data_IF_359496349448
#
_entry.id   IF_359496349448
#
_cell.length_a   1.000
_cell.length_b   1.000
_cell.length_c   1.000
_cell.angle_alpha   90.00
_cell.angle_beta   90.00
_cell.angle_gamma   90.00
#
_symmetry.space_group_name_H-M   'P 1'
#
loop_
_entity.id
_entity.type
_entity.pdbx_description
1 polymer ?
#
# COMPACT_ATOMS: atom_id res chain seq x y z
N UNK A 1 -4.84 8.39 -28.20
CA UNK A 1 -3.64 8.47 -27.12
C UNK A 1 -3.62 7.50 -25.83
N UNK A 2 -3.35 6.02 -26.44
CA UNK A 2 -2.81 5.51 -25.81
C UNK A 2 -1.45 5.69 -24.71
N UNK A 3 -1.81 6.02 -23.56
CA UNK A 3 -0.82 6.09 -22.17
C UNK A 3 0.04 4.39 -22.55
N UNK A 4 1.35 4.64 -22.43
CA UNK A 4 2.18 3.21 -22.67
C UNK A 4 2.27 3.44 -20.98
N UNK A 5 1.36 2.42 -21.00
CA UNK A 5 1.37 1.21 -19.98
C UNK A 5 3.14 1.13 -19.56
N UNK A 6 3.48 1.95 -18.88
CA UNK A 6 5.25 2.17 -18.58
C UNK A 6 5.57 0.33 -17.51
N UNK A 7 6.24 -0.61 -18.66
CA UNK A 7 6.30 -1.96 -18.79
C UNK A 7 6.78 -2.39 -17.26
N UNK A 8 6.04 -3.10 -16.56
CA UNK A 8 6.63 -4.04 -15.16
C UNK A 8 7.13 -5.02 -15.70
N UNK A 9 7.62 -5.45 -17.00
CA UNK A 9 8.37 -6.42 -17.43
C UNK A 9 10.39 -6.36 -16.50
N UNK A 10 10.69 -5.61 -16.27
CA UNK A 10 12.06 -5.53 -15.96
C UNK A 10 12.45 -5.89 -14.70
N UNK A 11 11.39 -6.54 -13.85
CA UNK A 11 11.33 -6.87 -12.38
C UNK A 11 11.08 -8.29 -12.25
N UNK A 12 11.16 -9.02 -13.15
CA UNK A 12 10.67 -10.34 -13.45
C UNK A 12 12.06 -11.44 -12.80
N UNK A 13 13.20 -11.05 -12.87
CA UNK A 13 14.22 -12.02 -12.62
C UNK A 13 14.46 -12.41 -11.23
N UNK A 14 14.67 -13.24 -10.79
CA UNK A 14 15.11 -13.82 -9.08
C UNK A 14 16.50 -13.57 -9.56
N UNK A 15 17.04 -13.72 -7.84
CA UNK A 15 18.66 -13.66 -7.47
C UNK A 15 19.17 -12.87 -7.78
N UNK A 16 18.89 -11.55 -7.50
CA UNK A 16 19.62 -10.38 -7.02
C UNK A 16 19.83 -10.07 -5.85
N UNK A 17 20.89 -10.38 -4.84
CA UNK A 17 21.33 -10.03 -3.76
C UNK A 17 20.96 -8.40 -3.79
N UNK A 18 19.71 -8.08 -3.53
CA UNK A 18 19.71 -6.75 -3.37
C UNK A 18 19.87 -6.05 -2.37
N UNK A 19 19.94 -4.66 -2.19
CA UNK A 19 20.56 -3.86 -1.44
C UNK A 19 19.26 -3.69 -0.64
N UNK A 20 19.65 -3.98 0.76
CA UNK A 20 18.61 -4.08 1.75
C UNK A 20 17.89 -3.00 2.26
N UNK A 21 17.00 -2.98 2.91
CA UNK A 21 16.13 -1.47 2.66
C UNK A 21 16.74 -0.45 3.71
N UNK A 22 17.24 -0.76 4.73
CA UNK A 22 17.60 0.33 5.31
C UNK A 22 19.30 0.74 4.67
N UNK A 23 20.12 0.16 3.95
CA UNK A 23 21.29 0.19 3.13
C UNK A 23 20.76 1.01 2.46
N UNK A 24 19.54 0.80 1.37
CA UNK A 24 19.14 1.43 0.12
C UNK A 24 18.61 3.06 0.87
N UNK A 25 17.94 3.46 1.64
CA UNK A 25 17.52 4.63 2.33
C UNK A 25 18.90 5.19 2.78
N UNK A 26 20.00 4.88 3.61
CA UNK A 26 20.95 5.12 3.92
C UNK A 26 22.16 6.02 2.47
N UNK A 27 21.87 5.19 1.02
CA UNK A 27 22.35 6.08 -0.09
C UNK A 27 21.14 7.31 -0.62
N UNK A 28 19.97 6.69 -0.58
CA UNK A 28 19.24 7.66 -0.55
C UNK A 28 19.23 9.34 0.34
N UNK A 29 19.48 9.07 1.73
CA UNK A 29 19.94 9.76 2.34
C UNK A 29 21.35 10.57 1.72
N UNK A 30 22.49 9.83 1.81
CA UNK A 30 23.76 10.40 1.32
C UNK A 30 23.46 11.11 0.12
N UNK A 31 22.51 10.29 -1.05
CA UNK A 31 22.59 11.31 -2.42
C UNK A 31 22.19 12.55 -1.58
N UNK A 32 20.76 12.74 -1.24
CA UNK A 32 20.62 14.22 -1.29
C UNK A 32 21.08 14.86 -0.41
N UNK A 33 22.11 14.99 0.92
CA UNK A 33 22.80 15.51 1.62
C UNK A 33 23.75 15.88 0.52
N UNK A 34 24.41 15.37 -0.15
CA UNK A 34 25.47 15.92 -1.47
C UNK A 34 24.39 16.65 -2.43
N UNK A 35 23.55 16.54 -3.08
CA UNK A 35 22.58 17.05 -4.08
C UNK A 35 21.78 18.29 -3.74
N UNK A 36 21.71 17.92 -2.44
CA UNK A 36 20.20 18.77 -2.09
C UNK A 36 19.01 18.15 -2.09
N UNK A 37 18.82 18.51 -4.31
CA UNK A 37 17.35 17.97 -4.06
C UNK A 37 18.20 16.27 -5.23
N UNK A 38 16.74 15.65 -5.65
CA UNK A 38 16.68 14.88 -6.38
C UNK A 38 16.06 14.67 -7.61
N UNK A 39 15.98 14.84 -8.78
CA UNK A 39 14.87 14.65 -10.08
C UNK A 39 13.84 13.80 -9.72
N UNK A 40 12.76 14.40 -9.84
CA UNK A 40 11.47 13.18 -9.83
C UNK A 40 10.79 12.97 -11.41
N UNK A 41 10.62 11.82 -11.83
CA UNK A 41 9.14 11.78 -12.78
C UNK A 41 8.28 11.49 -12.00
N UNK A 42 7.00 12.60 -12.36
CA UNK A 42 5.79 12.53 -11.62
C UNK A 42 5.60 12.76 -10.48
N UNK A 43 4.73 12.43 -9.63
CA UNK A 43 4.19 12.70 -8.54
C UNK A 43 5.14 11.34 -7.32
N UNK A 44 6.16 11.71 -7.00
CA UNK A 44 7.10 11.19 -5.51
C UNK A 44 7.60 10.09 -6.00
N UNK A 45 7.89 9.88 -7.72
CA UNK A 45 8.70 8.61 -8.08
C UNK A 45 10.31 9.17 -8.75
N UNK A 46 11.27 8.59 -8.02
CA UNK A 46 12.67 8.92 -8.35
C UNK A 46 12.84 9.12 -9.96
N UNK A 47 13.45 9.59 -10.62
CA UNK A 47 13.82 10.18 -11.76
C UNK A 47 14.98 8.78 -12.55
N UNK A 48 14.69 8.18 -13.57
CA UNK A 48 15.18 7.30 -13.87
C UNK A 48 16.75 7.39 -14.11
N UNK A 49 17.34 8.28 -14.68
CA UNK A 49 18.40 8.83 -14.40
C UNK A 49 19.34 8.94 -12.92
N UNK A 50 18.56 9.00 -11.79
CA UNK A 50 18.94 9.31 -10.41
C UNK A 50 19.19 7.83 -10.17
N UNK A 51 18.16 7.01 -10.14
CA UNK A 51 18.02 5.52 -10.10
C UNK A 51 18.91 5.00 -10.85
N UNK A 52 19.56 5.38 -11.91
CA UNK A 52 20.60 4.70 -12.19
C UNK A 52 21.72 5.32 -11.76
N UNK A 53 21.80 6.04 -11.43
CA UNK A 53 23.47 6.95 -10.44
C UNK A 53 23.44 6.17 -9.42
N UNK A 54 22.46 5.94 -8.32
CA UNK A 54 21.85 5.38 -7.00
C UNK A 54 22.34 3.67 -7.29
N UNK A 55 22.42 3.29 -8.36
CA UNK A 55 22.29 1.47 -8.56
C UNK A 55 24.42 1.70 -9.39
N UNK A 56 24.71 2.53 -10.00
CA UNK A 56 26.24 2.21 -10.45
C UNK A 56 26.85 2.75 -8.71
N UNK A 57 26.36 3.62 -7.88
CA UNK A 57 26.97 3.63 -6.74
C UNK A 57 27.00 3.03 -5.51
N UNK A 58 25.65 2.14 -5.41
CA UNK A 58 25.66 0.82 -4.27
C UNK A 58 26.08 -0.34 -4.91
N UNK A 59 26.32 -0.79 -6.35
CA UNK A 59 26.49 -1.34 -6.55
C UNK A 59 25.43 -2.48 -6.47
N UNK A 60 24.18 -2.06 -6.62
CA UNK A 60 22.77 -2.95 -6.84
C UNK A 60 21.19 -2.15 -6.80
N UNK A 61 20.55 -2.72 -6.36
CA UNK A 61 19.04 -2.38 -6.93
C UNK A 61 18.09 -2.84 -5.84
N UNK A 62 17.50 -1.91 -4.92
CA UNK A 62 16.69 -2.23 -3.90
C UNK A 62 15.45 -3.21 -4.31
N UNK A 63 14.38 -3.72 -3.34
CA UNK A 63 13.45 -4.53 -3.74
C UNK A 63 12.39 -3.25 -4.19
N UNK A 64 11.60 -3.79 -5.35
CA UNK A 64 11.00 -2.53 -6.02
C UNK A 64 11.61 -1.87 -7.14
N UNK A 65 12.78 -1.50 -6.49
CA UNK A 65 13.82 -0.50 -7.14
C UNK A 65 13.91 1.08 -7.00
N UNK A 66 14.64 1.59 -7.08
CA UNK A 66 14.84 2.89 -6.10
C UNK A 66 13.88 3.88 -6.46
N UNK A 67 13.18 3.89 -7.42
CA UNK A 67 11.82 5.14 -7.91
C UNK A 67 10.99 4.46 -7.04
N UNK A 68 10.54 3.87 -6.78
CA UNK A 68 9.48 2.98 -5.68
C UNK A 68 9.83 3.13 -4.09
N UNK A 69 11.38 2.77 -3.69
CA UNK A 69 11.90 3.15 -2.55
C UNK A 69 11.42 4.70 -2.51
N UNK A 70 12.15 5.29 -3.04
CA UNK A 70 11.71 7.09 -2.69
C UNK A 70 10.58 7.47 -2.47
N UNK A 71 9.91 6.85 -3.28
CA UNK A 71 7.91 6.70 -3.17
C UNK A 71 8.07 6.81 -1.67
N UNK A 72 8.13 5.18 -0.95
CA UNK A 72 8.10 4.92 0.00
C UNK A 72 8.64 5.70 1.06
N UNK A 73 10.05 5.98 0.69
CA UNK A 73 10.76 7.22 2.11
C UNK A 73 10.16 8.44 1.84
N UNK A 74 9.43 8.74 1.05
CA UNK A 74 8.74 10.01 0.85
C UNK A 74 7.50 10.04 1.87
N UNK A 75 6.88 8.96 1.92
CA UNK A 75 5.64 8.52 2.54
C UNK A 75 6.17 8.15 4.03
N UNK A 76 7.38 7.93 4.43
CA UNK A 76 7.78 7.70 5.59
C UNK A 76 8.32 9.05 6.22
N UNK A 77 8.67 10.34 5.13
CA UNK A 77 8.79 11.06 5.55
C UNK A 77 10.96 11.41 5.90
N UNK A 78 11.18 10.54 5.06
CA UNK A 78 12.76 10.28 5.14
C UNK A 78 13.06 11.33 4.28
N UNK A 79 12.43 11.16 2.85
CA UNK A 79 12.57 12.49 2.04
C UNK A 79 11.42 13.11 2.03
N UNK A 80 11.19 14.64 1.38
CA UNK A 80 10.60 15.22 1.17
C UNK A 80 9.97 15.35 -0.55
N UNK A 81 8.72 15.12 -0.83
CA UNK A 81 8.24 15.40 -1.92
C UNK A 81 7.88 17.41 -2.63
N UNK A 82 8.58 18.05 -2.80
CA UNK A 82 8.73 19.85 -3.25
C UNK A 82 8.97 19.85 -5.09
N UNK A 83 8.43 20.91 -5.44
CA UNK A 83 8.35 21.54 -6.40
C UNK A 83 10.01 21.10 -7.10
N UNK A 84 10.80 20.68 -7.99
CA UNK A 84 11.62 20.88 -8.14
C UNK A 84 12.19 19.40 -8.35
N UNK A 85 11.73 18.31 -7.14
CA UNK A 85 11.95 17.13 -6.55
C UNK A 85 11.38 16.54 -5.21
N UNK A 86 12.81 15.49 -5.11
CA UNK A 86 12.59 14.96 -3.68
C UNK A 86 13.95 15.31 -3.10
N UNK A 87 13.86 15.92 -1.64
CA UNK A 87 14.94 16.78 -0.67
C UNK A 87 14.50 16.34 0.37
N UNK A 88 15.66 16.38 1.57
CA UNK A 88 15.91 15.85 2.72
C UNK A 88 14.36 15.92 3.60
N UNK A 89 13.64 15.34 3.73
CA UNK A 89 12.64 14.69 4.88
C UNK A 89 12.94 14.86 6.16
N UNK A 90 11.83 15.27 7.40
CA UNK A 90 12.29 15.73 8.83
C UNK A 90 13.14 14.62 9.78
N UNK A 91 12.86 13.13 8.93
CA UNK A 91 13.58 12.21 9.34
C UNK A 91 14.48 11.60 9.03
N UNK A 92 15.91 12.30 7.87
CA UNK A 92 16.83 12.48 7.30
C UNK A 92 17.85 12.09 8.08
N UNK A 93 17.75 12.70 9.23
CA UNK A 93 19.02 12.40 10.14
C UNK A 93 18.59 11.11 10.93
N UNK A 94 17.66 10.50 11.25
CA UNK A 94 17.30 9.58 12.24
C UNK A 94 17.75 8.36 11.59
N UNK A 95 17.54 8.09 10.17
CA UNK A 95 17.77 7.13 9.63
C UNK A 95 19.28 6.16 9.86
N UNK A 96 20.13 7.00 10.37
CA UNK A 96 21.24 6.30 10.76
C UNK A 96 21.22 5.71 11.89
N UNK A 97 20.22 5.77 12.75
CA UNK A 97 20.40 5.21 13.94
C UNK A 97 18.62 4.16 13.85
N UNK A 98 18.03 4.01 12.48
CA UNK A 98 17.42 2.77 12.54
C UNK A 98 17.64 1.71 12.52
N UNK A 99 17.17 0.84 12.90
CA UNK A 99 16.91 -0.70 12.84
C UNK A 99 16.63 -1.05 11.07
N UNK A 100 16.81 -2.36 10.76
CA UNK A 100 15.92 -2.94 9.60
C UNK A 100 14.56 -3.35 9.42
N UNK A 101 14.10 -3.62 10.90
CA UNK A 101 12.81 -3.59 11.29
C UNK A 101 12.22 -2.62 11.23
N UNK A 102 13.10 -1.14 12.01
CA UNK A 102 12.33 0.03 11.62
C UNK A 102 12.36 0.28 10.93
N UNK A 103 12.93 0.20 9.98
CA UNK A 103 13.01 0.95 8.41
C UNK A 103 12.07 0.27 7.95
N UNK A 104 12.01 -0.30 7.88
CA UNK A 104 10.69 -1.50 7.02
C UNK A 104 8.91 -0.96 7.54
N UNK A 105 9.02 -0.54 8.83
CA UNK A 105 7.83 -0.61 10.01
C UNK A 105 7.31 0.63 9.13
N UNK A 106 8.60 1.64 9.31
CA UNK A 106 8.45 3.40 9.05
C UNK A 106 7.43 3.35 7.40
N UNK A 107 8.64 2.35 6.71
CA UNK A 107 7.84 2.55 5.06
C UNK A 107 6.59 2.37 4.94
N UNK A 108 6.35 0.68 5.78
CA UNK A 108 4.59 0.51 5.04
C UNK A 108 3.77 1.68 6.40
N UNK A 109 4.27 2.30 7.32
CA UNK A 109 3.19 2.75 7.92
C UNK A 109 2.95 4.01 7.36
N UNK A 110 4.25 4.52 6.28
CA UNK A 110 3.52 5.68 5.14
C UNK A 110 2.67 5.61 4.60
N UNK A 111 2.11 4.25 4.12
CA UNK A 111 1.09 3.66 3.46
C UNK A 111 -0.19 3.88 4.10
N UNK A 112 0.12 3.11 5.15
CA UNK A 112 -1.29 2.07 6.30
C UNK A 112 -1.89 3.58 6.99
N UNK A 113 -1.01 5.01 7.28
CA UNK A 113 -1.68 5.75 7.89
C UNK A 113 -1.89 6.96 7.35
N UNK A 114 -1.00 7.23 6.02
CA UNK A 114 -0.80 8.53 5.35
C UNK A 114 -1.52 8.53 3.97
N UNK A 115 -1.71 7.07 3.76
CA UNK A 115 -2.02 6.98 2.12
C UNK A 115 -0.92 7.37 1.09
N UNK A 116 0.58 6.86 1.47
CA UNK A 116 1.59 6.98 0.51
C UNK A 116 2.72 5.92 0.15
N UNK A 117 2.68 5.97 -0.97
CA UNK A 117 2.90 7.18 -2.23
C UNK A 117 1.56 7.20 -2.97
N UNK A 118 1.14 8.14 -3.52
CA UNK A 118 -0.51 8.59 -3.87
C UNK A 118 -0.71 7.92 -5.12
N UNK A 119 0.24 6.90 -5.86
CA UNK A 119 -0.26 5.97 -6.78
C UNK A 119 -0.62 4.51 -6.24
N UNK A 120 -0.15 4.14 -5.25
CA UNK A 120 -0.85 3.30 -4.05
C UNK A 120 -2.21 3.65 -3.82
N UNK A 121 -2.13 4.71 -3.10
CA UNK A 121 -3.51 5.20 -2.78
C UNK A 121 -4.43 5.69 -3.68
N UNK A 122 -4.45 6.17 -4.99
CA UNK A 122 -5.11 6.78 -5.50
C UNK A 122 -5.75 4.97 -6.25
N UNK A 123 -5.08 3.83 -6.87
CA UNK A 123 -5.31 2.83 -6.98
C UNK A 123 -6.18 2.07 -5.86
N UNK A 124 -5.83 2.30 -4.40
CA UNK A 124 -7.30 1.70 -3.84
C UNK A 124 -8.27 2.54 -3.35
N UNK A 125 -8.40 3.80 -3.80
CA UNK A 125 -9.81 4.44 -3.69
C UNK A 125 -10.48 3.84 -4.63
N UNK A 126 -9.62 4.29 -6.30
CA UNK A 126 -10.61 3.68 -7.13
C UNK A 126 -11.52 2.26 -7.09
N UNK A 127 -10.21 1.44 -6.67
CA UNK A 127 -11.14 0.21 -6.34
C UNK A 127 -12.18 0.09 -5.13
N UNK A 128 -11.74 0.73 -4.26
CA UNK A 128 -13.15 0.72 -3.41
C UNK A 128 -14.44 1.52 -4.01
N UNK A 129 -13.92 1.80 -5.38
CA UNK A 129 -15.45 2.97 -5.63
C UNK A 129 -15.52 4.84 -5.31
N UNK A 130 -14.57 4.78 -4.59
CA UNK A 130 -14.63 6.32 -4.33
C UNK A 130 -14.31 7.33 -5.12
N UNK A 131 -15.51 8.43 -5.19
CA UNK A 131 -15.70 9.17 -6.10
C UNK A 131 -14.15 10.13 -5.93
N UNK A 132 -13.31 10.43 -7.38
CA UNK A 132 -12.31 10.75 -7.39
C UNK A 132 -12.01 12.17 -6.38
N UNK A 133 -12.74 13.28 -6.67
CA UNK A 133 -12.99 14.26 -5.71
C UNK A 133 -12.41 14.10 -4.43
N UNK A 134 -13.45 13.50 -3.36
CA UNK A 134 -13.31 12.42 -2.15
C UNK A 134 -12.48 11.98 -1.68
N UNK A 135 -11.55 11.04 -3.03
CA UNK A 135 -10.64 10.89 -2.26
C UNK A 135 -9.21 11.01 -2.45
N UNK A 136 -9.07 12.65 -3.55
CA UNK A 136 -7.85 13.63 -2.95
C UNK A 136 -8.37 14.66 -1.72
N UNK A 137 -9.36 14.81 -1.22
CA UNK A 137 -9.42 15.45 0.21
C UNK A 137 -8.98 14.35 0.75
N UNK A 138 -9.65 13.12 0.85
CA UNK A 138 -9.51 12.49 1.69
C UNK A 138 -7.44 12.39 2.24
N UNK A 139 -6.81 12.17 1.31
CA UNK A 139 -5.39 12.13 1.17
C UNK A 139 -4.73 13.42 1.54
N UNK A 140 -5.28 14.38 1.26
CA UNK A 140 -4.71 15.66 1.41
C UNK A 140 -5.32 15.97 3.03
N UNK A 141 -6.03 15.81 3.55
CA UNK A 141 -6.51 15.78 4.82
C UNK A 141 -5.33 14.64 5.78
N UNK A 142 -5.75 13.57 5.77
CA UNK A 142 -4.61 12.75 5.77
C UNK A 142 -3.10 13.20 6.13
N UNK A 143 -3.29 13.39 4.96
CA UNK A 143 -1.41 13.79 4.60
C UNK A 143 -0.87 15.28 5.59
N UNK A 144 -2.04 16.00 5.85
CA UNK A 144 -1.78 17.37 6.63
C UNK A 144 -1.67 17.20 7.62
N UNK A 145 -2.25 15.90 8.38
CA UNK A 145 -2.08 15.09 10.06
C UNK A 145 -0.71 14.55 9.95
N UNK A 146 0.24 14.13 8.79
CA UNK A 146 1.53 13.54 9.00
C UNK A 146 2.75 14.66 9.45
N UNK A 147 3.22 14.18 10.57
CA UNK A 147 3.96 14.68 11.48
C UNK A 147 5.25 15.12 10.79
N UNK A 148 5.97 14.99 9.44
CA UNK A 148 6.45 15.28 9.00
C UNK A 148 6.54 16.25 7.76
N UNK A 149 4.97 16.69 8.03
CA UNK A 149 4.25 18.34 7.18
C UNK A 149 3.83 17.77 5.90
N UNK A 150 3.04 16.51 5.50
CA UNK A 150 3.09 16.37 4.42
C UNK A 150 2.01 17.97 3.56
N UNK A 151 1.51 17.33 2.30
CA UNK A 151 1.77 18.69 1.30
C UNK A 151 0.91 19.57 1.91
N UNK A 152 1.64 20.18 2.54
CA UNK A 152 0.77 21.98 2.91
C UNK A 152 0.04 22.74 1.74
N UNK A 153 -0.76 22.82 1.62
CA UNK A 153 -1.42 23.78 0.78
C UNK A 153 -2.31 22.94 -0.36
N UNK A 154 -3.33 23.10 -0.28
CA UNK A 154 -4.63 23.42 -0.63
C UNK A 154 -5.71 23.74 -0.09
N UNK A 155 -5.97 24.22 0.73
CA UNK A 155 -7.65 24.54 0.99
C UNK A 155 -8.62 24.85 0.63
N UNK A 156 -9.79 23.64 0.61
CA UNK A 156 -10.49 22.93 -0.10
C UNK A 156 -11.43 24.30 -0.44
N UNK A 157 -11.79 24.74 -1.63
CA UNK A 157 -12.46 25.38 -1.77
C UNK A 157 -14.50 25.40 -1.31
N UNK A 158 -14.78 24.06 -1.47
CA UNK A 158 -15.91 23.59 -1.42
C UNK A 158 -16.53 23.25 -0.29
N UNK A 159 -16.76 23.36 0.83
CA UNK A 159 -16.80 22.61 2.09
C UNK A 159 -18.11 22.37 2.21
N UNK A 160 -18.83 23.22 1.63
CA UNK A 160 -20.42 22.91 1.32
C UNK A 160 -20.70 21.84 0.43
N UNK A 161 -20.23 21.35 -0.30
CA UNK A 161 -20.60 20.14 -1.08
C UNK A 161 -19.73 18.30 -0.51
N UNK A 162 -18.76 18.57 0.24
CA UNK A 162 -18.16 17.72 1.02
C UNK A 162 -17.95 17.77 2.21
N UNK A 163 -19.26 17.49 3.15
CA UNK A 163 -19.60 17.73 4.49
C UNK A 163 -18.07 16.77 5.39
N UNK A 164 -17.73 16.96 6.41
CA UNK A 164 -16.67 16.63 7.01
C UNK A 164 -16.76 15.37 7.64
N UNK A 165 -18.06 15.05 8.22
CA UNK A 165 -18.43 13.67 8.94
C UNK A 165 -18.50 12.55 7.70
N UNK A 166 -18.96 13.05 6.56
CA UNK A 166 -18.81 11.88 5.60
C UNK A 166 -17.37 11.62 5.39
N UNK A 167 -16.48 13.23 5.28
CA UNK A 167 -15.07 12.52 5.07
C UNK A 167 -14.40 11.80 6.08
N UNK A 168 -14.74 11.94 7.49
CA UNK A 168 -14.24 10.73 8.38
C UNK A 168 -15.08 9.87 7.82
N UNK A 169 -15.84 9.39 8.07
CA UNK A 169 -16.80 7.37 7.96
C UNK A 169 -16.06 7.17 6.33
N UNK A 170 -16.12 7.99 5.30
CA UNK A 170 -14.82 7.51 4.42
C UNK A 170 -13.47 7.35 4.60
N UNK A 171 -12.94 8.01 5.59
CA UNK A 171 -11.66 7.58 6.01
C UNK A 171 -11.54 6.75 6.87
N UNK A 172 -12.50 6.52 7.45
CA UNK A 172 -12.57 4.97 8.24
C UNK A 172 -12.63 4.05 7.21
N UNK A 173 -13.64 3.94 6.30
CA UNK A 173 -13.90 2.99 5.57
C UNK A 173 -12.26 2.48 4.80
N UNK A 174 -11.88 3.34 4.52
CA UNK A 174 -10.42 3.03 3.42
C UNK A 174 -9.54 2.32 4.61
N UNK A 175 -9.51 2.68 5.54
CA UNK A 175 -8.56 2.63 6.89
C UNK A 175 -9.15 1.15 7.04
N UNK A 176 -10.58 0.75 7.06
CA UNK A 176 -10.78 -0.59 7.82
C UNK A 176 -10.37 -1.95 6.51
N UNK A 177 -10.47 -0.97 5.23
CA UNK A 177 -10.16 -2.10 4.31
C UNK A 177 -8.87 -2.30 4.13
N UNK A 178 -8.01 -1.71 4.72
CA UNK A 178 -6.25 -1.34 4.86
C UNK A 178 -6.08 -2.75 6.28
N UNK A 179 -6.53 -2.33 7.16
CA UNK A 179 -6.81 -3.10 8.35
C UNK A 179 -6.98 -4.48 8.30
N UNK A 180 -7.95 -5.04 7.43
CA UNK A 180 -8.46 -6.19 6.82
C UNK A 180 -7.27 -6.96 6.43
N UNK A 181 -6.81 -6.13 5.19
CA UNK A 181 -6.20 -6.93 4.47
C UNK A 181 -4.65 -7.16 5.11
N UNK A 182 -4.05 -6.36 5.72
CA UNK A 182 -2.77 -5.89 6.73
C UNK A 182 -3.10 -7.26 7.67
N UNK A 183 -3.86 -7.18 8.50
CA UNK A 183 -4.22 -8.44 9.34
C UNK A 183 -4.53 -9.85 9.43
N UNK A 184 -5.01 -9.72 7.67
CA UNK A 184 -5.14 -11.24 7.40
C UNK A 184 -3.64 -11.50 6.79
N UNK A 185 -2.93 -10.86 6.39
CA UNK A 185 -1.13 -10.96 5.32
C UNK A 185 -0.23 -11.04 7.14
N UNK A 186 -0.73 -10.67 8.12
CA UNK A 186 0.07 -10.78 8.85
C UNK A 186 -0.55 -12.52 9.63
N UNK A 187 -1.27 -12.52 9.90
CA UNK A 187 -1.74 -13.66 10.44
C UNK A 187 -1.95 -15.30 9.57
N UNK A 188 -1.05 -15.03 8.63
CA UNK A 188 -0.64 -15.70 7.63
C UNK A 188 0.60 -16.72 7.54
N UNK A 189 1.54 -15.59 8.30
CA UNK A 189 2.83 -15.94 8.61
C UNK A 189 3.48 -16.07 7.33
N UNK A 190 4.86 -16.19 7.47
CA UNK A 190 5.82 -16.44 6.37
C UNK A 190 5.25 -17.54 5.05
N UNK A 191 5.17 -17.31 3.92
CA UNK A 191 4.70 -18.16 2.63
C UNK A 191 4.53 -17.57 1.35
N UNK A 192 4.68 -18.48 0.44
CA UNK A 192 4.46 -17.89 -0.91
C UNK A 192 3.30 -17.93 -0.89
N UNK A 193 2.71 -16.97 -1.38
CA UNK A 193 1.10 -16.39 -1.71
C UNK A 193 1.09 -16.56 -3.61
N UNK A 194 -0.54 -16.11 -3.65
CA UNK A 194 -0.80 -16.06 -5.53
C UNK A 194 -0.94 -14.53 -5.12
N UNK A 195 -1.06 -14.06 -6.65
CA UNK A 195 -1.42 -12.43 -6.68
C UNK A 195 -2.90 -12.48 -6.55
N UNK A 196 -3.39 -13.23 -7.25
CA UNK A 196 -5.07 -13.70 -7.48
C UNK A 196 -5.77 -14.06 -6.04
N UNK A 197 -5.01 -15.02 -4.72
CA UNK A 197 -5.22 -14.88 -3.48
C UNK A 197 -5.35 -13.14 -2.75
N UNK A 198 -4.24 -12.77 -3.05
CA UNK A 198 -4.46 -11.74 -2.79
C UNK A 198 -5.48 -10.42 -2.99
N UNK A 199 -5.89 -10.64 -4.58
CA UNK A 199 -7.12 -9.98 -4.92
C UNK A 199 -8.24 -10.35 -4.73
N UNK A 200 -8.64 -11.60 -4.51
CA UNK A 200 -9.62 -12.23 -3.64
C UNK A 200 -9.86 -11.48 -2.46
N UNK A 201 -8.58 -11.76 -1.30
CA UNK A 201 -8.83 -11.11 -0.23
C UNK A 201 -8.97 -9.46 -0.32
N UNK A 202 -8.48 -8.64 -1.14
CA UNK A 202 -8.47 -7.35 -1.61
C UNK A 202 -10.11 -7.13 -1.77
N UNK A 203 -10.56 -7.67 -2.47
CA UNK A 203 -12.18 -7.47 -3.15
C UNK A 203 -13.00 -7.72 -2.14
N UNK A 204 -12.51 -9.06 -0.65
CA UNK A 204 -13.68 -9.40 -0.04
C UNK A 204 -13.65 -8.52 0.98
N UNK A 205 -12.33 -7.83 1.58
CA UNK A 205 -12.17 -6.67 2.26
C UNK A 205 -12.89 -5.15 1.66
N UNK A 206 -12.40 -4.72 0.58
CA UNK A 206 -12.98 -4.12 0.19
C UNK A 206 -14.51 -3.77 0.19
N UNK A 207 -15.52 -4.66 -0.65
CA UNK A 207 -16.84 -4.95 0.06
C UNK A 207 -17.41 -5.16 1.45
N UNK A 208 -16.53 -5.62 1.94
CA UNK A 208 -16.39 -5.84 4.19
C UNK A 208 -16.46 -4.65 4.55
N UNK A 209 -15.59 -3.48 4.36
CA UNK A 209 -15.46 -1.92 4.67
C UNK A 209 -17.22 -1.24 3.74
N UNK A 210 -17.03 -1.66 2.74
CA UNK A 210 -18.68 -1.17 1.46
C UNK A 210 -20.02 -1.36 2.32
N UNK A 211 -20.16 -2.46 3.46
CA UNK A 211 -20.85 -3.13 4.06
C UNK A 211 -21.04 -2.18 5.21
N UNK A 212 -19.88 -2.41 6.02
CA UNK A 212 -19.79 -1.83 7.38
C UNK A 212 -20.22 -0.26 7.04
N UNK A 213 -19.81 0.72 5.95
CA UNK A 213 -20.48 1.96 5.49
C UNK A 213 -22.11 2.36 5.41
N UNK A 214 -22.89 1.03 5.66
CA UNK A 214 -24.25 1.31 5.20
C UNK A 214 -24.96 2.78 5.69
N UNK A 215 -24.32 3.37 6.43
CA UNK A 215 -24.93 4.74 6.99
C UNK A 215 -24.40 6.19 6.37
N UNK A 216 -23.23 6.06 5.31
CA UNK A 216 -22.70 6.99 5.11
C UNK A 216 -22.87 7.72 3.98
N UNK A 217 -24.05 7.04 3.15
CA UNK A 217 -24.59 7.43 1.41
C UNK A 217 -26.33 8.13 1.53
N UNK A 218 -26.71 8.43 2.92
CA UNK A 218 -27.74 8.98 2.81
C UNK A 218 -27.66 10.52 2.37
N UNK A 219 -27.91 10.40 1.30
CA UNK A 219 -27.70 11.90 0.59
C UNK A 219 -28.88 13.32 0.78
N UNK A 220 -28.37 14.28 1.43
CA UNK A 220 -28.47 15.60 2.02
C UNK A 220 -28.68 15.69 0.31
N UNK A 221 -29.94 16.54 -0.06
CA UNK A 221 -29.79 17.30 -1.69
C UNK A 221 -28.69 18.64 -1.61
N UNK A 222 -28.04 17.89 -2.67
CA UNK A 222 -27.17 19.33 -3.20
C UNK A 222 -25.87 18.12 -2.78
N UNK A 223 -24.73 17.14 -2.03
CA UNK A 223 -23.57 16.96 -1.29
C UNK A 223 -23.45 15.98 -2.56
N UNK A 224 -22.27 16.26 -3.02
CA UNK A 224 -21.77 15.29 -3.88
C UNK A 224 -21.33 13.30 -3.01
N UNK A 225 -21.87 12.61 -4.09
CA UNK A 225 -21.84 11.16 -3.98
C UNK A 225 -20.56 10.70 -3.23
N UNK A 226 -20.10 10.01 -2.23
CA UNK A 226 -19.29 9.36 -2.13
C UNK A 226 -18.67 8.26 -2.68
N UNK A 227 -19.68 7.54 -2.87
CA UNK A 227 -19.39 6.31 -3.94
C UNK A 227 -19.94 6.53 -5.10
N UNK A 228 -19.00 6.38 -6.42
CA UNK A 228 -19.61 6.29 -7.82
C UNK A 228 -20.00 4.60 -8.17
N UNK A 229 -18.66 3.21 -8.00
CA UNK A 229 -18.87 2.88 -8.63
C UNK A 229 -18.63 1.69 -7.06
N UNK A 230 -19.28 0.51 -7.64
CA UNK A 230 -19.33 -1.57 -7.33
C UNK A 230 -17.84 -1.50 -7.00
N UNK A 231 -17.29 -2.30 -6.38
CA UNK A 231 -15.78 -3.08 -6.06
C UNK A 231 -15.55 -3.62 -7.17
N UNK A 232 -14.93 -3.57 -7.96
CA UNK A 232 -14.71 -4.41 -9.20
C UNK A 232 -13.33 -5.26 -9.36
N UNK A 233 -13.25 -6.67 -9.81
CA UNK A 233 -12.54 -7.12 -9.51
C UNK A 233 -10.73 -6.76 -10.32
N UNK A 234 -11.06 -6.20 -11.59
CA UNK A 234 -10.34 -5.36 -12.03
C UNK A 234 -9.45 -4.37 -11.79
N UNK A 235 -10.22 -3.32 -11.16
CA UNK A 235 -9.82 -2.20 -10.20
C UNK A 235 -9.08 -2.91 -9.13
N UNK A 236 -8.98 -3.62 -8.42
CA UNK A 236 -8.58 -4.19 -7.17
C UNK A 236 -7.30 -5.16 -7.56
N UNK A 237 -7.39 -5.34 -8.79
CA UNK A 237 -6.46 -5.94 -9.21
C UNK A 237 -5.07 -4.65 -9.93
N UNK A 238 -5.42 -3.67 -9.92
CA UNK A 238 -4.81 -3.09 -9.99
C UNK A 238 -4.61 -1.69 -8.88
N UNK A 239 -5.20 -2.08 -8.14
CA UNK A 239 -5.05 -1.40 -6.47
C UNK A 239 -3.73 -2.86 -5.85
N UNK A 240 -3.92 -4.23 -5.81
CA UNK A 240 -2.93 -4.89 -5.64
C UNK A 240 -1.56 -4.71 -5.99
N UNK A 241 -1.34 -4.55 -7.26
CA UNK A 241 -0.20 -4.40 -7.86
C UNK A 241 0.50 -2.81 -7.36
N UNK A 242 -0.25 -1.63 -7.16
CA UNK A 242 -0.20 -0.75 -6.90
C UNK A 242 0.68 -1.01 -5.14
N UNK A 243 0.04 -1.46 -4.16
CA UNK A 243 -0.08 -2.39 -2.90
C UNK A 243 1.35 -3.06 -3.04
N UNK A 244 1.73 -4.12 -4.03
CA UNK A 244 2.69 -4.56 -3.92
C UNK A 244 4.19 -4.11 -4.36
N UNK A 245 3.66 -3.56 -5.61
CA UNK A 245 4.74 -2.89 -6.41
C UNK A 245 5.64 -1.66 -5.78
N UNK A 246 4.69 -0.89 -5.13
CA UNK A 246 5.12 0.54 -4.66
C UNK A 246 5.19 0.98 -2.95
N UNK A 247 4.78 -0.35 -2.65
CA UNK A 247 4.32 -0.46 -0.94
C UNK A 247 4.96 -1.71 -0.44
N UNK A 248 4.60 -3.08 -0.63
CA UNK A 248 5.14 -3.87 0.32
C UNK A 248 6.63 -4.18 0.07
N UNK A 249 6.31 -4.41 -1.47
CA UNK A 249 7.92 -4.86 -2.05
C UNK A 249 8.92 -3.78 -1.64
N UNK A 250 8.89 -2.39 -2.41
CA UNK A 250 9.83 -1.60 -1.60
C UNK A 250 10.74 -0.96 -0.24
N UNK A 251 9.47 -1.28 0.64
CA UNK A 251 9.24 -1.47 2.11
C UNK A 251 9.89 -2.62 2.71
N UNK A 252 9.81 -4.03 1.88
CA UNK A 252 10.88 -5.62 2.31
C UNK A 252 9.87 -6.08 2.93
N UNK A 253 8.47 -5.82 2.94
CA UNK A 253 7.28 -6.89 3.50
C UNK A 253 7.18 -7.63 2.80
N UNK A 254 7.61 -7.71 1.46
CA UNK A 254 7.21 -9.08 0.22
C UNK A 254 8.52 -8.92 -0.91
N UNK A 255 8.29 -10.63 -1.39
CA UNK A 255 9.51 -10.17 -2.15
C UNK A 255 8.74 -10.87 -3.66
N UNK A 256 8.63 -10.97 -4.47
CA UNK A 256 8.13 -11.25 -6.01
C UNK A 256 9.01 -12.45 -5.97
N UNK A 257 7.89 -13.42 -6.48
CA UNK A 257 8.42 -14.42 -7.21
C UNK A 257 8.08 -14.59 -8.30
N UNK A 258 9.10 -15.47 -8.94
CA UNK A 258 8.21 -15.62 -10.77
C UNK A 258 6.97 -16.50 -10.80
N UNK A 259 6.18 -16.20 -11.84
CA UNK A 259 5.03 -16.65 -12.00
C UNK A 259 3.82 -16.28 -10.98
N UNK A 260 3.98 -14.96 -10.90
CA UNK A 260 2.74 -13.97 -10.47
C UNK A 260 2.83 -14.61 -8.73
N UNK A 261 3.62 -15.21 -7.92
CA UNK A 261 3.68 -15.58 -6.79
C UNK A 261 4.46 -14.07 -5.98
N UNK A 262 4.35 -14.23 -4.86
CA UNK A 262 4.97 -13.49 -3.86
C UNK A 262 5.30 -13.96 -2.56
N UNK A 263 6.61 -14.06 -1.85
CA UNK A 263 6.96 -14.20 -0.36
C UNK A 263 6.45 -13.44 0.65
N UNK A 264 6.01 -13.51 1.54
CA UNK A 264 5.98 -12.46 2.68
C UNK A 264 6.98 -12.97 3.44
N UNK A 265 8.23 -12.06 3.67
CA UNK A 265 9.95 -11.91 4.05
C UNK A 265 9.91 -11.92 5.37
N UNK A 266 8.65 -11.34 5.96
CA UNK A 266 8.76 -10.53 7.46
C UNK A 266 7.50 -11.79 7.88
N UNK A 267 7.59 -13.02 8.85
CA UNK A 267 6.36 -13.54 9.56
C UNK A 267 5.81 -12.47 11.03
N UNK A 268 4.62 -12.50 10.83
CA UNK A 268 4.16 -11.65 11.77
C UNK A 268 4.25 -9.96 11.53
N UNK A 269 3.12 -9.35 11.77
CA UNK A 269 3.33 -7.83 11.46
C UNK A 269 3.41 -7.10 12.78
N UNK A 270 4.13 -7.07 13.38
CA UNK A 270 4.39 -6.36 14.93
C UNK A 270 3.90 -5.25 14.49
N UNK A 271 3.07 -4.11 15.39
CA UNK A 271 2.91 -3.25 16.24
C UNK A 271 2.59 -2.48 15.06
N UNK A 272 2.01 -2.77 13.76
CA UNK A 272 1.58 -2.22 12.45
C UNK A 272 0.43 -1.34 13.02
N UNK A 273 0.05 0.32 13.10
CA UNK A 273 -1.02 1.08 12.55
C UNK A 273 -1.36 1.63 11.20
N UNK A 274 -2.65 1.29 11.24
CA UNK A 274 -3.39 2.04 10.05
C UNK A 274 -4.40 3.04 10.52
N UNK A 275 -4.25 3.82 9.70
CA UNK A 275 -4.74 5.41 10.15
C UNK A 275 -4.72 5.60 11.58
N UNK A 276 -5.79 6.41 12.21
CA UNK A 276 -6.07 6.37 13.57
C UNK A 276 -6.44 5.12 14.57
N UNK A 277 -6.39 4.06 13.82
CA UNK A 277 -7.00 2.68 14.56
C UNK A 277 -5.84 2.14 15.40
N UNK A 278 -6.24 2.09 16.64
CA UNK A 278 -5.60 1.38 18.04
C UNK A 278 -5.65 -0.33 17.70
N UNK A 279 -4.94 -0.90 18.15
CA UNK A 279 -4.42 -2.40 17.75
C UNK A 279 -6.04 -3.13 18.19
N UNK A 280 -6.35 -2.78 19.30
CA UNK A 280 -8.02 -3.44 19.79
C UNK A 280 -8.88 -3.48 18.39
N UNK A 281 -8.84 -2.05 18.31
CA UNK A 281 -10.05 -1.41 16.89
C UNK A 281 -9.62 -2.23 15.83
N UNK A 282 -8.52 -2.51 15.16
CA UNK A 282 -7.81 -3.61 13.82
C UNK A 282 -8.06 -4.57 14.18
N UNK A 283 -8.22 -5.01 15.38
CA UNK A 283 -8.32 -6.81 15.59
C UNK A 283 -9.57 -6.78 15.52
N UNK A 284 -10.95 -5.78 16.31
CA UNK A 284 -12.48 -6.24 16.16
C UNK A 284 -12.54 -6.18 14.67
N UNK A 285 -12.02 -5.37 13.90
CA UNK A 285 -12.29 -5.35 12.40
C UNK A 285 -12.09 -6.24 11.99
N UNK A 286 -10.72 -7.03 12.00
CA UNK A 286 -10.53 -8.09 11.47
C UNK A 286 -11.55 -9.86 12.18
N UNK A 287 -11.77 -9.46 12.97
CA UNK A 287 -12.85 -10.60 14.00
C UNK A 287 -13.91 -10.45 13.15
N UNK A 288 -14.31 -9.23 13.03
CA UNK A 288 -15.88 -8.57 12.06
C UNK A 288 -15.80 -9.54 10.98
N UNK A 289 -14.96 -9.54 9.74
CA UNK A 289 -14.53 -9.79 8.86
C UNK A 289 -14.66 -11.14 8.42
N UNK A 290 -13.66 -11.65 9.53
CA UNK A 290 -13.80 -13.56 9.36
C UNK A 290 -14.73 -14.09 9.94
N UNK A 291 -15.97 -13.41 10.45
CA UNK A 291 -17.12 -13.99 11.17
C UNK A 291 -18.34 -14.00 10.24
N UNK A 292 -18.34 -12.62 9.48
CA UNK A 292 -18.81 -12.50 7.94
C UNK A 292 -18.37 -13.36 6.79
N UNK A 293 -17.28 -14.14 7.13
CA UNK A 293 -16.67 -14.79 6.31
C UNK A 293 -17.19 -16.03 6.23
N UNK A 294 -17.18 -16.69 7.59
CA UNK A 294 -17.08 -17.76 8.07
C UNK A 294 -18.81 -17.88 7.98
N UNK A 295 -19.63 -17.16 7.66
CA UNK A 295 -21.24 -16.82 8.14
C UNK A 295 -21.68 -17.51 6.21
N UNK A 296 -20.67 -16.67 5.13
CA UNK A 296 -21.19 -16.61 3.83
C UNK A 296 -20.79 -18.17 3.81
N UNK A 297 -19.95 -18.68 4.31
CA UNK A 297 -19.02 -19.98 3.85
C UNK A 297 -20.09 -21.55 4.15
N UNK A 298 -20.95 -21.04 5.07
CA UNK A 298 -21.66 -22.02 5.88
C UNK A 298 -20.27 -22.91 6.82
N UNK A 299 -19.30 -22.12 7.38
CA UNK A 299 -18.22 -22.75 8.51
C UNK A 299 -18.60 -22.15 9.30
N UNK A 300 -18.67 -22.87 10.44
CA UNK A 300 -18.49 -22.65 12.24
C UNK A 300 -16.76 -21.49 11.95
N UNK A 301 -17.31 -20.16 12.74
CA UNK A 301 -16.23 -19.04 12.97
C UNK A 301 -14.83 -20.18 13.09
N UNK A 302 -13.97 -19.48 12.26
CA UNK A 302 -12.38 -20.32 11.77
C UNK A 302 -11.57 -20.21 12.97
N UNK A 303 -11.55 -20.74 13.51
CA UNK A 303 -10.07 -21.15 14.22
C UNK A 303 -9.30 -22.44 13.88
N UNK A 304 -9.14 -23.41 12.72
CA UNK A 304 -8.36 -23.98 12.10
C UNK A 304 -7.83 -23.24 10.96
N UNK A 305 -6.22 -23.80 10.64
CA UNK A 305 -5.71 -23.22 9.41
C UNK A 305 -6.18 -24.21 8.13
N UNK A 306 -6.38 -22.55 7.23
CA UNK A 306 -6.87 -22.84 6.07
C UNK A 306 -4.85 -23.53 5.26
N UNK A 307 -5.26 -24.90 5.54
CA UNK A 307 -4.09 -25.56 4.42
C UNK A 307 -4.36 -25.30 2.70
N UNK A 308 -3.30 -24.88 2.22
CA UNK A 308 -3.45 -24.53 0.87
C UNK A 308 -3.50 -26.04 0.04
N UNK A 309 -4.91 -26.26 -0.77
CA UNK A 309 -4.96 -26.97 -1.29
C UNK A 309 -4.04 -27.41 -2.60
N UNK A 310 -3.03 -28.21 -2.24
CA UNK A 310 -2.36 -28.11 -3.90
C UNK A 310 -3.15 -28.71 -5.03
N UNK A 311 -2.68 -28.46 -6.20
CA UNK A 311 -3.32 -28.82 -7.30
C UNK A 311 -3.54 -30.37 -8.07
N UNK A 312 -4.46 -31.37 -8.08
CA UNK A 312 -4.48 -31.99 -8.38
C UNK A 312 -3.83 -32.63 -9.22
N UNK A 313 -2.65 -33.00 -9.06
CA UNK A 313 -1.73 -33.81 -10.57
C UNK A 313 -2.64 -35.15 -10.79
N UNK A 314 -3.52 -34.77 -12.06
CA UNK A 314 -4.28 -36.79 -12.87
C UNK A 314 -3.07 -36.93 -13.21
N UNK A 315 -2.30 -37.89 -12.99
CA UNK A 315 -2.19 -38.89 -13.70
C UNK A 315 -2.22 -39.98 -13.45
N UNK A 316 -3.08 -40.62 -14.21
CA UNK A 316 -3.24 -42.51 -14.60
C UNK A 316 -3.69 -42.64 -15.88
N UNK A 317 -2.76 -42.56 -16.73
CA UNK A 317 -3.69 -43.72 -18.04
C UNK A 317 -3.00 -44.84 -17.77
N UNK A 318 -4.33 -45.66 -18.22
CA UNK A 318 -4.16 -47.02 -18.29
C UNK A 318 -2.88 -47.76 -19.14
N UNK A 319 -2.16 -48.17 -19.02
CA UNK A 319 -1.74 -49.11 -20.43
C UNK A 319 -1.96 -50.24 -21.18
N UNK A 320 -1.48 -50.28 -21.81
CA UNK A 320 -2.32 -51.55 -22.36
C UNK A 320 -2.71 -53.11 -22.20
#
# INVERSE_FOLDING_TARGET
>A
MMGELVSYEGQRRGEDVGVGVLAGLGELVRRVEARGLLRQEGIWRLHPEEARGLSEVSGGVPAGGWAALAGVAAGAGVLRAQPGGLGAGSYVAEVRGWTEEEARQRLLEGFLRWLTPPGAAASWLLALGVHPMWGVRLVGEVQREAPWGGARGVGWRDEGVMEVERLEALRRQVFVSLAVVVGMMGERGAGVESEEALVTLCEEAMRFARRAAREVDVSTRGGLKVWVAGVERRAVRGAVRGLLGEVLVPAGWVRWEVGGRFEVAVPGWPGWQVGAFGEEEQQAWLRLFLRERGTREGRAPVSERFVCQEPNESSSMPGR
#
